data_IF_961165418880
#
_entry.id   IF_961165418880
#
_cell.length_a   1.000
_cell.length_b   1.000
_cell.length_c   1.000
_cell.angle_alpha   90.00
_cell.angle_beta   90.00
_cell.angle_gamma   90.00
#
_symmetry.space_group_name_H-M   'P 1'
#
loop_
_entity.id
_entity.type
_entity.pdbx_description
1 polymer ?
#
# COMPACT_ATOMS: atom_id res chain seq x y z
N UNK A 1 -1.22 -12.14 -1.06
CA UNK A 1 -0.92 -11.21 -0.03
C UNK A 1 -1.60 -10.32 0.93
N UNK A 2 -0.89 -10.31 2.23
CA UNK A 2 -1.13 -9.14 3.48
C UNK A 2 -0.65 -7.84 3.34
N UNK A 3 -1.52 -6.92 3.76
CA UNK A 3 -1.07 -5.67 3.57
C UNK A 3 -1.02 -5.20 4.97
N UNK A 4 -0.53 -4.42 5.77
CA UNK A 4 0.02 -3.88 7.08
C UNK A 4 0.38 -2.67 7.10
N UNK A 5 -0.57 -1.55 7.66
CA UNK A 5 -0.30 -0.49 7.34
C UNK A 5 0.07 0.38 9.14
N UNK A 6 1.26 1.33 8.95
CA UNK A 6 1.57 1.88 9.66
C UNK A 6 1.50 3.20 9.50
N UNK A 7 1.41 4.09 10.82
CA UNK A 7 1.42 5.56 10.95
C UNK A 7 3.00 5.97 9.46
N UNK A 8 3.73 4.92 9.79
CA UNK A 8 4.75 6.07 8.46
C UNK A 8 5.18 5.00 7.35
N UNK A 9 3.94 4.31 7.27
CA UNK A 9 4.61 2.93 6.16
C UNK A 9 3.72 2.09 5.99
N UNK A 10 4.48 0.32 4.78
CA UNK A 10 3.67 -0.27 4.36
C UNK A 10 4.05 -1.25 4.31
N UNK A 11 3.62 -2.43 5.05
CA UNK A 11 4.33 -3.56 4.92
C UNK A 11 3.26 -4.70 4.30
N UNK A 12 4.10 -5.12 2.89
CA UNK A 12 3.56 -5.96 1.91
C UNK A 12 3.83 -7.79 2.20
N UNK A 13 3.08 -8.61 2.61
CA UNK A 13 3.53 -9.66 2.44
C UNK A 13 2.86 -10.74 1.58
N UNK A 14 3.33 -11.68 0.86
CA UNK A 14 3.00 -12.19 -0.18
C UNK A 14 4.23 -12.61 -1.28
N UNK A 15 3.70 -13.57 -2.40
CA UNK A 15 4.41 -14.01 -3.44
C UNK A 15 4.88 -12.73 -3.91
N UNK A 16 6.19 -12.46 -3.95
CA UNK A 16 7.18 -11.41 -4.93
C UNK A 16 6.66 -10.85 -6.09
N UNK A 17 5.58 -11.70 -6.76
CA UNK A 17 5.03 -11.47 -8.09
C UNK A 17 4.14 -10.39 -7.83
N UNK A 18 3.13 -11.12 -6.48
CA UNK A 18 2.23 -9.96 -6.09
C UNK A 18 2.37 -8.50 -5.66
N UNK A 19 3.39 -8.77 -5.06
CA UNK A 19 3.80 -7.41 -4.03
C UNK A 19 4.50 -6.62 -5.54
N UNK A 20 4.82 -7.29 -6.78
CA UNK A 20 4.66 -6.36 -7.84
C UNK A 20 4.23 -5.08 -8.48
N UNK A 21 3.19 -6.34 -8.66
CA UNK A 21 2.06 -5.79 -9.30
C UNK A 21 1.30 -5.09 -8.41
N UNK A 22 1.31 -5.17 -6.99
CA UNK A 22 0.19 -4.45 -6.89
C UNK A 22 1.41 -2.99 -6.35
N UNK A 23 2.40 -2.77 -6.13
CA UNK A 23 3.41 -1.87 -5.81
C UNK A 23 3.02 -0.96 -7.60
N UNK A 24 3.24 -1.63 -8.62
CA UNK A 24 2.62 -1.14 -10.11
C UNK A 24 1.41 -0.31 -10.22
N UNK A 25 0.47 -1.04 -9.55
CA UNK A 25 -1.36 -0.54 -9.24
C UNK A 25 -0.66 0.87 -8.71
N UNK A 26 -0.39 0.45 -7.56
CA UNK A 26 -0.06 1.87 -6.61
C UNK A 26 0.57 3.15 -7.33
N UNK A 27 1.78 3.10 -7.77
CA UNK A 27 2.46 4.08 -8.73
C UNK A 27 1.62 4.79 -9.47
N UNK A 28 0.61 3.93 -10.45
CA UNK A 28 -0.66 4.98 -10.79
C UNK A 28 -1.49 5.88 -10.55
N UNK A 29 -1.58 5.23 -8.77
CA UNK A 29 -2.92 5.66 -8.21
C UNK A 29 -2.03 6.92 -7.10
N UNK A 30 -1.03 6.75 -6.69
CA UNK A 30 -0.35 7.72 -5.85
C UNK A 30 1.03 8.30 -6.55
N UNK A 31 1.57 9.48 -6.27
CA UNK A 31 2.40 10.29 -6.87
C UNK A 31 3.76 9.96 -5.60
N UNK A 32 3.20 9.82 -4.42
CA UNK A 32 4.19 9.78 -3.27
C UNK A 32 3.46 8.50 -2.35
N UNK A 33 4.53 8.22 -1.51
CA UNK A 33 4.18 6.69 -0.75
C UNK A 33 3.17 7.91 0.48
N UNK A 34 3.40 8.62 1.14
CA UNK A 34 2.66 9.22 2.15
C UNK A 34 0.99 9.25 1.51
N UNK A 35 0.82 9.87 0.08
CA UNK A 35 -0.72 9.81 -0.21
C UNK A 35 -1.39 8.19 0.03
N UNK A 36 -0.24 6.97 -0.37
CA UNK A 36 -0.53 6.09 -0.06
C UNK A 36 -1.08 5.52 0.99
N UNK A 37 -0.18 5.63 2.09
CA UNK A 37 -0.71 5.12 3.23
C UNK A 37 -1.55 5.69 3.74
N UNK A 38 -1.54 7.54 3.51
CA UNK A 38 -3.11 8.05 4.31
C UNK A 38 -4.22 7.63 3.73
N UNK A 39 -4.40 7.32 2.42
CA UNK A 39 -5.53 6.86 1.95
C UNK A 39 -6.34 5.68 2.49
N UNK A 40 -5.01 4.48 2.56
CA UNK A 40 -5.28 3.19 3.08
C UNK A 40 -5.69 3.71 4.59
N UNK A 41 -4.78 4.02 5.24
CA UNK A 41 -5.54 4.12 6.89
C UNK A 41 -6.57 4.87 7.01
N UNK A 42 -7.12 5.86 5.75
CA UNK A 42 -8.31 6.35 5.54
C UNK A 42 -9.61 4.72 5.45
N UNK A 43 -9.42 3.95 4.53
CA UNK A 43 -10.34 2.85 4.12
C UNK A 43 -10.37 1.88 5.22
N UNK A 44 -9.56 1.92 6.30
CA UNK A 44 -9.28 1.05 7.66
C UNK A 44 -10.33 1.21 8.76
N UNK A 45 -10.43 2.38 8.67
CA UNK A 45 -11.48 3.35 9.87
C UNK A 45 -12.65 4.02 9.29
N UNK A 46 -13.02 3.55 8.33
CA UNK A 46 -14.25 3.33 7.99
C UNK A 46 -15.18 1.96 7.51
#
# INVERSE_FOLDING_TARGET
>A
MKMYVHEKGIVLVGKAWEIRAKLKEYNQHYDLLYDWVQNVQKQENS
#
